data_IF_507817472668
#
_entry.id   IF_507817472668
#
_cell.length_a   1.000
_cell.length_b   1.000
_cell.length_c   1.000
_cell.angle_alpha   90.00
_cell.angle_beta   90.00
_cell.angle_gamma   90.00
#
_symmetry.space_group_name_H-M   'P 1'
#
loop_
_entity.id
_entity.type
_entity.pdbx_description
1 polymer ?
#
# COMPACT_ATOMS: atom_id res chain seq x y z
N UNK A 1 -27.05 -1.87 0.62
CA UNK A 1 -25.58 -1.37 -0.12
C UNK A 1 -25.45 -3.32 -0.45
N UNK A 2 -24.99 -3.65 0.99
CA UNK A 2 -24.24 -5.22 0.95
C UNK A 2 -24.97 -6.17 0.68
N UNK A 3 -26.48 -5.78 0.39
CA UNK A 3 -27.49 -6.94 0.12
C UNK A 3 -28.02 -6.37 -1.50
N UNK A 4 -27.64 -5.65 -2.02
CA UNK A 4 -28.09 -5.43 -3.82
C UNK A 4 -27.12 -6.31 -4.40
N UNK A 5 -27.17 -7.29 -4.76
CA UNK A 5 -25.98 -8.29 -6.00
C UNK A 5 -25.93 -7.86 -6.96
N UNK A 6 -26.38 -6.72 -7.71
CA UNK A 6 -25.41 -5.90 -8.64
C UNK A 6 -24.47 -5.25 -8.27
N UNK A 7 -24.18 -4.81 -7.30
CA UNK A 7 -23.19 -3.39 -6.81
C UNK A 7 -21.60 -4.72 -6.18
N UNK A 8 -20.63 -4.20 -7.37
CA UNK A 8 -19.41 -4.57 -6.85
C UNK A 8 -18.26 -3.44 -6.32
N UNK A 9 -18.75 -2.34 -6.94
CA UNK A 9 -17.91 -1.86 -7.16
C UNK A 9 -18.33 -0.35 -6.29
N UNK A 10 -18.04 0.55 -5.13
CA UNK A 10 -18.45 1.36 -4.53
C UNK A 10 -17.33 2.60 -4.26
N UNK A 11 -17.58 3.58 -5.00
CA UNK A 11 -16.89 5.18 -4.67
C UNK A 11 -17.54 5.54 -3.18
N UNK A 12 -16.97 5.75 -2.20
CA UNK A 12 -17.25 6.59 -1.34
C UNK A 12 -16.05 8.22 -1.32
N UNK A 13 -17.06 9.11 -1.80
CA UNK A 13 -16.08 10.30 -2.02
C UNK A 13 -16.40 11.62 -1.22
N UNK A 14 -15.62 12.37 -1.44
CA UNK A 14 -15.53 13.59 -0.11
C UNK A 14 -14.18 14.02 -0.53
N UNK A 15 -14.02 15.35 0.05
CA UNK A 15 -12.70 16.03 -0.05
C UNK A 15 -11.71 15.47 0.90
N UNK A 16 -10.07 15.82 0.91
CA UNK A 16 -9.58 15.54 2.04
C UNK A 16 -9.80 15.54 3.29
N UNK A 17 -9.27 14.87 4.01
CA UNK A 17 -9.94 15.29 5.48
C UNK A 17 -11.46 14.90 5.81
N UNK A 18 -12.03 14.92 5.00
CA UNK A 18 -13.91 15.14 5.00
C UNK A 18 -14.51 13.63 6.12
N UNK A 19 -13.48 12.47 6.34
CA UNK A 19 -13.96 11.31 7.52
C UNK A 19 -14.37 10.25 6.82
N UNK A 20 -14.13 9.86 5.78
CA UNK A 20 -14.18 8.59 4.74
C UNK A 20 -13.60 7.42 5.61
N UNK A 21 -12.48 7.46 5.99
CA UNK A 21 -11.93 6.42 7.19
C UNK A 21 -12.80 6.35 8.32
N UNK A 22 -13.25 6.76 9.18
CA UNK A 22 -13.89 7.41 10.12
C UNK A 22 -15.30 6.63 9.88
N UNK A 23 -16.28 6.71 8.68
CA UNK A 23 -17.24 6.34 8.14
C UNK A 23 -16.68 4.89 8.18
N UNK A 24 -16.13 4.02 7.72
CA UNK A 24 -15.79 2.97 7.32
C UNK A 24 -15.51 2.35 8.65
N UNK A 25 -14.70 3.13 9.34
CA UNK A 25 -14.53 2.14 10.95
C UNK A 25 -15.78 1.92 11.75
N UNK A 26 -16.15 3.02 11.38
CA UNK A 26 -17.70 3.01 12.22
C UNK A 26 -18.95 2.10 11.47
N UNK A 27 -18.31 1.76 10.15
CA UNK A 27 -19.42 0.60 9.58
C UNK A 27 -18.95 -0.66 9.62
N UNK A 28 -17.28 -1.02 9.93
CA UNK A 28 -17.02 -2.55 10.42
C UNK A 28 -17.34 -2.78 11.86
N UNK A 29 -17.78 -2.06 12.97
CA UNK A 29 -18.01 -1.94 13.93
C UNK A 29 -19.50 -2.74 14.04
N UNK A 30 -19.79 -1.83 13.55
CA UNK A 30 -21.65 -2.23 13.35
C UNK A 30 -21.92 -3.60 12.37
N UNK A 31 -20.80 -3.99 11.75
CA UNK A 31 -20.99 -5.14 11.09
C UNK A 31 -19.80 -6.24 10.95
N UNK A 32 -19.68 -6.42 12.31
CA UNK A 32 -18.66 -7.52 12.93
C UNK A 32 -18.25 -8.46 12.03
N UNK A 33 -19.61 -9.27 11.44
CA UNK A 33 -19.36 -10.29 10.87
C UNK A 33 -18.89 -10.49 9.55
N UNK A 34 -18.51 -9.12 8.83
CA UNK A 34 -17.88 -8.84 7.52
C UNK A 34 -16.58 -8.56 8.03
N UNK A 35 -15.99 -9.31 6.91
CA UNK A 35 -14.42 -9.21 6.47
C UNK A 35 -13.67 -8.15 5.60
N UNK A 36 -13.39 -7.44 6.48
CA UNK A 36 -12.74 -6.12 5.61
C UNK A 36 -10.82 -6.33 5.50
N UNK A 37 -10.80 -6.14 4.38
CA UNK A 37 -8.84 -6.03 3.86
C UNK A 37 -8.69 -4.52 3.24
N UNK A 38 -7.72 -4.05 3.92
CA UNK A 38 -7.76 -2.53 3.64
C UNK A 38 -6.14 -2.67 2.46
N UNK A 39 -6.34 -1.55 1.18
CA UNK A 39 -5.09 -1.64 0.11
C UNK A 39 -5.24 -0.27 0.65
N UNK A 40 -3.79 0.22 1.44
CA UNK A 40 -3.18 1.70 1.39
C UNK A 40 -1.96 1.98 0.22
N UNK A 41 -2.45 2.66 -0.44
CA UNK A 41 -1.53 2.75 -1.09
C UNK A 41 -0.92 4.25 -1.08
N UNK A 42 0.49 3.87 -0.62
CA UNK A 42 1.76 4.71 -0.33
C UNK A 42 1.97 5.20 -2.04
N UNK A 43 2.33 6.35 -2.34
CA UNK A 43 2.99 7.78 -3.51
C UNK A 43 3.93 8.02 -2.44
N UNK A 44 5.30 6.77 -2.13
CA UNK A 44 7.04 7.85 -1.44
C UNK A 44 6.97 7.72 -2.94
N UNK A 45 7.14 9.40 -3.31
CA UNK A 45 8.03 9.41 -4.52
C UNK A 45 9.23 9.58 -3.80
N UNK A 46 9.69 8.50 -4.75
CA UNK A 46 11.33 8.14 -4.43
C UNK A 46 12.00 9.02 -4.96
N UNK A 47 12.54 9.97 -3.87
CA UNK A 47 13.31 10.37 -4.09
C UNK A 47 14.21 10.27 -5.00
N UNK A 48 14.69 10.47 -6.48
CA UNK A 48 15.57 9.61 -7.36
C UNK A 48 16.83 9.73 -6.81
N UNK A 49 16.61 8.44 -6.64
CA UNK A 49 18.15 7.75 -5.79
C UNK A 49 19.08 8.14 -6.50
N UNK A 50 19.92 8.90 -6.85
CA UNK A 50 20.82 9.55 -7.46
C UNK A 50 22.14 9.57 -6.54
N UNK A 51 21.86 9.09 -5.23
CA UNK A 51 22.84 9.05 -3.99
C UNK A 51 23.16 7.56 -3.66
N UNK A 52 22.97 6.21 -4.33
CA UNK A 52 23.48 5.17 -4.26
C UNK A 52 24.46 4.33 -5.41
N UNK A 53 25.44 5.36 -5.62
CA UNK A 53 26.87 4.85 -6.02
C UNK A 53 27.91 5.90 -5.22
N UNK A 54 28.12 5.15 -3.83
CA UNK A 54 29.12 5.35 -2.61
C UNK A 54 29.78 4.11 -2.07
N UNK A 55 30.28 3.30 -3.10
CA UNK A 55 30.82 2.34 -2.48
C UNK A 55 32.30 3.38 -2.44
N UNK A 56 32.97 3.15 -1.34
CA UNK A 56 34.37 3.54 -1.44
C UNK A 56 35.36 3.34 -2.12
N UNK A 57 36.34 4.50 -2.72
CA UNK A 57 37.22 4.79 -2.66
C UNK A 57 37.27 6.56 -2.97
N UNK A 58 38.47 6.66 -1.72
CA UNK A 58 39.43 7.66 -2.25
C UNK A 58 39.72 7.93 -3.38
N UNK A 59 39.46 9.60 -4.03
CA UNK A 59 41.05 9.71 -4.54
C UNK A 59 40.46 11.61 -5.38
N UNK A 60 41.02 12.73 -4.92
CA UNK A 60 41.06 13.32 -5.45
C UNK A 60 40.24 14.48 -6.28
N UNK A 61 39.75 15.21 -6.36
CA UNK A 61 39.21 16.42 -7.56
C UNK A 61 40.51 16.97 -8.11
N UNK A 62 40.24 16.96 -9.77
CA UNK A 62 40.46 17.81 -10.41
C UNK A 62 39.89 18.50 -11.75
N UNK A 63 39.41 19.82 -11.92
CA UNK A 63 38.52 20.03 -12.72
C UNK A 63 38.57 20.58 -13.83
N UNK A 64 38.13 19.74 -15.36
CA UNK A 64 38.37 20.47 -16.89
C UNK A 64 37.02 19.73 -17.41
N UNK A 65 36.18 21.29 -17.89
CA UNK A 65 35.12 21.79 -19.04
C UNK A 65 34.97 20.51 -20.08
N UNK A 66 33.55 20.51 -20.38
CA UNK A 66 32.89 20.13 -22.21
C UNK A 66 32.77 18.69 -22.70
N UNK A 67 31.51 18.30 -22.67
CA UNK A 67 31.31 19.14 -23.91
C UNK A 67 29.86 17.71 -24.04
N UNK A 68 28.40 18.43 -24.46
CA UNK A 68 27.89 17.49 -25.71
C UNK A 68 27.71 16.64 -25.94
N UNK A 69 26.32 16.07 -25.47
CA UNK A 69 25.38 15.56 -26.55
C UNK A 69 24.08 15.48 -25.79
N UNK A 70 23.33 16.01 -26.82
CA UNK A 70 21.62 16.74 -26.48
C UNK A 70 21.26 15.75 -27.31
N UNK A 71 19.82 15.24 -26.63
CA UNK A 71 18.65 14.46 -26.95
C UNK A 71 18.85 13.64 -28.32
N UNK A 72 18.55 11.96 -27.77
CA UNK A 72 17.70 11.39 -28.32
C UNK A 72 16.35 10.39 -28.07
N UNK A 73 15.13 10.98 -28.50
CA UNK A 73 13.82 10.14 -27.35
C UNK A 73 13.49 10.06 -26.15
N UNK A 74 12.70 10.80 -25.90
CA UNK A 74 11.52 10.27 -25.08
C UNK A 74 10.71 9.54 -25.55
N UNK A 75 9.97 8.60 -25.42
CA UNK A 75 9.08 7.93 -25.72
C UNK A 75 7.89 7.85 -23.65
N UNK A 76 6.80 7.79 -24.47
CA UNK A 76 5.57 7.73 -23.28
C UNK A 76 6.14 6.67 -21.89
N UNK A 77 6.90 6.24 -21.92
CA UNK A 77 7.37 5.44 -21.00
C UNK A 77 6.85 5.84 -19.49
N UNK A 78 7.15 7.11 -19.04
CA UNK A 78 6.54 7.08 -17.60
C UNK A 78 5.06 7.03 -17.00
N UNK A 79 3.83 7.35 -17.77
CA UNK A 79 2.79 6.95 -17.19
C UNK A 79 2.15 4.86 -16.87
N UNK A 80 3.18 4.47 -17.62
CA UNK A 80 2.96 3.26 -17.99
C UNK A 80 3.68 2.40 -16.65
N UNK A 81 5.05 3.21 -16.26
CA UNK A 81 6.11 2.18 -15.23
C UNK A 81 5.06 2.84 -14.02
N UNK A 82 4.19 3.92 -13.54
CA UNK A 82 4.09 4.23 -12.91
C UNK A 82 2.52 3.37 -12.74
N UNK A 83 2.23 2.77 -13.84
CA UNK A 83 0.74 2.24 -13.15
C UNK A 83 1.28 0.94 -13.01
N UNK A 84 2.40 0.18 -13.10
CA UNK A 84 2.70 -1.07 -12.74
C UNK A 84 3.17 -1.24 -11.69
N UNK A 85 3.79 -0.01 -11.20
CA UNK A 85 3.94 -0.07 -9.58
C UNK A 85 3.23 -0.26 -8.62
N UNK A 86 2.00 0.45 -9.03
CA UNK A 86 0.84 0.51 -8.24
C UNK A 86 0.07 -1.04 -8.34
N UNK A 87 0.04 -1.48 -9.22
CA UNK A 87 -0.98 -2.60 -9.38
C UNK A 87 0.11 -4.32 -8.60
N UNK A 88 1.69 -3.47 -8.59
CA UNK A 88 2.47 -4.40 -7.90
C UNK A 88 2.42 -4.11 -6.14
N UNK A 89 2.14 -2.62 -5.86
CA UNK A 89 2.01 -2.35 -4.56
C UNK A 89 0.94 -3.03 -3.92
N UNK A 90 -0.50 -3.04 -4.81
CA UNK A 90 -1.77 -3.79 -4.22
C UNK A 90 -1.35 -4.98 -4.53
N UNK A 91 -1.33 -5.75 -5.01
CA UNK A 91 -0.85 -7.23 -4.94
C UNK A 91 -0.11 -7.66 -3.85
N UNK A 92 1.17 -6.80 -3.53
CA UNK A 92 1.89 -7.39 -2.38
C UNK A 92 1.05 -6.81 -1.19
N UNK A 93 0.58 -5.69 -0.59
CA UNK A 93 -0.06 -5.89 0.19
C UNK A 93 -1.21 -6.75 0.30
N UNK A 94 -2.22 -7.11 -0.58
CA UNK A 94 -2.89 -8.17 -0.42
C UNK A 94 -2.53 -9.46 0.09
N UNK A 95 -1.03 -9.72 -0.45
CA UNK A 95 -0.58 -10.78 -0.43
C UNK A 95 0.16 -11.11 0.92
N UNK A 96 0.40 -10.24 1.68
CA UNK A 96 0.79 -10.33 3.13
C UNK A 96 -0.58 -10.12 4.14
N UNK A 97 -1.60 -9.94 4.08
CA UNK A 97 -2.73 -9.99 4.78
C UNK A 97 -3.51 -11.20 4.29
N UNK A 98 -3.22 -11.89 2.97
CA UNK A 98 -3.80 -12.95 3.29
C UNK A 98 -3.37 -14.66 3.59
N UNK A 99 -3.68 -15.75 4.34
CA UNK A 99 -3.45 -16.45 4.83
C UNK A 99 -2.44 -17.44 4.18
N UNK A 100 -1.00 -17.45 4.43
CA UNK A 100 0.46 -18.19 3.42
C UNK A 100 -0.41 -19.62 2.84
N UNK A 101 -1.22 -19.79 3.39
CA UNK A 101 -1.93 -21.15 2.71
C UNK A 101 -3.14 -20.90 1.63
N UNK A 102 -3.72 -20.34 1.44
CA UNK A 102 -4.88 -19.57 0.72
C UNK A 102 -3.80 -18.71 -0.50
N UNK A 103 -2.55 -18.54 -0.70
CA UNK A 103 -1.57 -17.98 -1.52
C UNK A 103 -1.65 -18.66 -2.72
N UNK A 104 -1.46 -17.84 -4.04
CA UNK A 104 -0.97 -18.59 -5.06
C UNK A 104 0.20 -19.60 -5.19
N UNK A 105 0.54 -20.66 -5.81
CA UNK A 105 2.19 -21.04 -5.54
C UNK A 105 2.96 -20.10 -6.40
N UNK A 106 2.45 -19.58 -7.80
CA UNK A 106 2.99 -18.42 -8.23
C UNK A 106 3.55 -17.14 -7.40
N UNK A 107 2.61 -16.54 -6.40
CA UNK A 107 3.24 -15.48 -5.65
C UNK A 107 4.22 -16.16 -4.45
N UNK A 108 3.95 -17.32 -3.80
CA UNK A 108 4.50 -18.09 -2.74
C UNK A 108 6.13 -18.03 -3.20
N UNK A 109 7.18 -16.89 -3.28
CA UNK A 109 8.88 -17.55 -2.89
C UNK A 109 9.10 -17.90 -1.68
N UNK A 110 7.74 -18.54 -1.11
CA UNK A 110 8.22 -19.00 0.45
C UNK A 110 8.79 -20.07 0.17
N UNK A 111 9.88 -20.90 0.62
CA UNK A 111 9.91 -22.26 0.88
C UNK A 111 9.02 -22.79 2.00
N UNK A 112 7.99 -23.63 1.04
CA UNK A 112 7.61 -24.92 2.14
C UNK A 112 7.98 -25.44 2.47
N UNK A 113 8.21 -25.67 3.63
CA UNK A 113 9.48 -26.39 4.16
C UNK A 113 8.58 -27.66 3.80
N UNK A 114 9.26 -28.26 2.90
CA UNK A 114 8.97 -29.66 2.62
C UNK A 114 8.49 -30.56 3.71
N UNK A 115 7.16 -31.02 3.47
CA UNK A 115 6.47 -31.59 4.86
C UNK A 115 7.81 -32.88 5.46
N UNK A 116 8.24 -32.78 6.47
CA UNK A 116 9.11 -33.15 7.07
C UNK A 116 8.89 -35.00 6.89
N UNK A 117 7.47 -35.28 7.09
CA UNK A 117 7.12 -36.68 6.42
C UNK A 117 7.42 -37.14 5.21
N UNK A 118 6.81 -36.21 3.89
CA UNK A 118 7.66 -36.63 2.72
C UNK A 118 8.35 -37.11 2.83
N UNK A 119 10.00 -36.02 3.25
CA UNK A 119 11.08 -36.51 2.83
C UNK A 119 11.18 -37.84 3.93
N UNK A 120 10.94 -37.95 4.93
CA UNK A 120 11.01 -39.26 5.50
C UNK A 120 10.54 -40.25 5.17
N UNK A 121 9.67 -39.82 4.05
CA UNK A 121 8.96 -41.27 3.10
C UNK A 121 9.72 -41.89 1.38
N UNK A 122 10.24 -40.31 0.95
CA UNK A 122 10.85 -40.76 0.72
C UNK A 122 12.78 -41.28 0.60
N UNK A 123 13.15 -41.38 1.63
CA UNK A 123 14.17 -41.60 2.69
C UNK A 123 13.88 -43.30 2.62
N UNK A 124 12.92 -44.01 3.07
CA UNK A 124 12.44 -45.38 3.08
C UNK A 124 12.65 -46.17 1.65
N UNK A 125 11.29 -45.09 0.67
CA UNK A 125 10.92 -45.99 -0.57
C UNK A 125 12.61 -46.36 -1.27
N UNK A 126 13.01 -44.99 -1.21
CA UNK A 126 14.14 -45.16 -2.59
C UNK A 126 14.98 -46.60 -2.00
N UNK A 127 15.35 -46.29 -0.91
CA UNK A 127 16.35 -47.38 -0.70
C UNK A 127 15.70 -49.24 -0.40
N UNK A 128 14.50 -49.14 -0.01
CA UNK A 128 13.86 -50.38 0.14
C UNK A 128 13.14 -50.58 -1.71
N UNK A 129 13.43 -50.10 -2.55
CA UNK A 129 13.33 -50.27 -3.89
C UNK A 129 14.35 -50.66 -4.41
N UNK A 130 15.84 -50.02 -3.97
CA UNK A 130 17.03 -50.65 -4.05
C UNK A 130 17.41 -51.85 -3.74
N UNK A 131 17.20 -52.18 -2.28
CA UNK A 131 17.56 -53.31 -1.73
C UNK A 131 16.66 -54.77 -1.91
N UNK A 132 15.09 -54.83 -2.27
CA UNK A 132 14.34 -55.50 -3.21
C UNK A 132 15.00 -55.33 -4.70
N UNK A 133 15.28 -54.51 -5.29
CA UNK A 133 15.88 -54.57 -6.51
C UNK A 133 17.14 -55.50 -6.39
N UNK A 134 17.92 -55.63 -5.65
CA UNK A 134 19.42 -55.98 -5.67
C UNK A 134 19.23 -57.75 -4.90
N UNK A 135 18.05 -57.44 -4.29
CA UNK A 135 17.85 -58.83 -3.56
C UNK A 135 17.14 -59.86 -4.49
N UNK A 136 16.38 -58.98 -5.92
CA UNK A 136 16.17 -60.11 -6.68
C UNK A 136 16.95 -60.51 -8.07
N UNK A 137 17.80 -59.01 -8.08
CA UNK A 137 18.95 -59.87 -9.40
C UNK A 137 20.14 -60.43 -8.81
N UNK A 138 20.71 -60.91 -7.54
CA UNK A 138 21.11 -61.22 -7.13
C UNK A 138 20.63 -62.49 -5.93
N UNK A 139 19.80 -63.02 -6.08
CA UNK A 139 18.88 -63.98 -5.61
C UNK A 139 19.66 -65.81 -5.27
N UNK A 140 20.23 -65.66 -6.26
CA UNK A 140 21.08 -67.12 -6.45
C UNK A 140 22.14 -67.07 -5.29
N UNK A 141 22.69 -65.94 -5.62
CA UNK A 141 24.20 -65.73 -4.58
C UNK A 141 23.72 -65.44 -3.12
N UNK A 142 22.91 -65.17 -3.05
CA UNK A 142 22.03 -64.99 -1.57
C UNK A 142 21.51 -66.43 -0.94
N UNK A 143 20.97 -67.31 -2.01
CA UNK A 143 20.66 -68.34 -1.73
C UNK A 143 21.81 -69.22 -1.10
N UNK A 144 22.91 -69.58 -1.83
CA UNK A 144 24.10 -69.87 -1.89
C UNK A 144 24.38 -69.72 -0.61
N UNK A 145 24.61 -68.48 -0.06
CA UNK A 145 25.36 -67.52 1.01
C UNK A 145 24.85 -68.25 2.12
N UNK A 146 23.49 -68.31 2.00
CA UNK A 146 22.55 -68.44 3.26
C UNK A 146 22.40 -69.98 3.54
N UNK A 147 22.47 -70.83 2.77
CA UNK A 147 22.86 -72.02 2.22
C UNK A 147 24.60 -72.58 3.23
N UNK A 148 25.44 -71.92 2.69
CA UNK A 148 26.95 -72.74 2.96
C UNK A 148 27.03 -71.74 4.52
N UNK A 149 26.52 -70.44 5.36
CA UNK A 149 26.41 -70.06 6.28
C UNK A 149 25.67 -71.05 7.25
N UNK A 150 25.01 -71.65 7.22
CA UNK A 150 23.57 -72.79 7.92
C UNK A 150 22.95 -71.53 8.58
N UNK A 151 22.85 -70.70 8.17
CA UNK A 151 21.95 -69.51 8.63
C UNK A 151 20.40 -69.33 8.55
N UNK A 152 20.30 -70.53 10.00
CA UNK A 152 18.86 -70.87 10.07
C UNK A 152 17.54 -70.33 10.17
N UNK A 153 18.37 -68.72 10.86
CA UNK A 153 16.72 -68.15 10.75
C UNK A 153 16.34 -67.20 9.24
N UNK A 154 17.31 -67.28 8.10
CA UNK A 154 17.58 -66.85 7.01
C UNK A 154 16.77 -67.46 6.55
N UNK A 155 16.88 -68.83 6.55
CA UNK A 155 16.46 -69.80 5.10
C UNK A 155 15.08 -69.90 4.91
N UNK A 156 14.09 -69.31 5.74
CA UNK A 156 12.57 -68.65 4.93
C UNK A 156 12.91 -67.99 4.12
N UNK A 157 13.98 -67.24 3.79
CA UNK A 157 13.70 -66.14 2.16
C UNK A 157 14.58 -66.87 1.26
N UNK A 158 15.13 -68.04 1.27
CA UNK A 158 15.10 -68.66 0.17
C UNK A 158 14.12 -69.46 -0.49
N UNK A 159 12.69 -69.81 0.17
CA UNK A 159 11.31 -69.59 -0.20
C UNK A 159 11.50 -69.19 -2.00
N UNK A 160 11.34 -69.86 -2.74
CA UNK A 160 10.27 -69.63 -4.06
C UNK A 160 9.08 -68.74 -4.13
N UNK A 161 7.93 -68.80 -3.18
CA UNK A 161 6.86 -67.79 -2.63
C UNK A 161 7.23 -66.50 -2.07
N UNK A 162 8.69 -66.67 -1.14
CA UNK A 162 9.15 -65.11 -1.05
C UNK A 162 9.40 -64.01 -2.18
N UNK A 163 10.27 -65.17 -2.74
CA UNK A 163 10.69 -64.58 -4.14
C UNK A 163 9.36 -63.87 -4.98
N UNK A 164 8.67 -64.25 -5.36
CA UNK A 164 7.16 -64.22 -5.66
C UNK A 164 6.63 -62.87 -4.69
N UNK A 165 6.61 -62.73 -3.88
CA UNK A 165 6.20 -61.81 -2.71
C UNK A 165 6.86 -60.48 -2.95
N UNK A 166 8.60 -60.59 -2.54
CA UNK A 166 9.27 -59.77 -3.09
C UNK A 166 9.22 -58.92 -4.64
N UNK A 167 8.75 -59.65 -5.46
CA UNK A 167 8.96 -59.50 -6.73
C UNK A 167 7.43 -58.32 -7.11
N UNK A 168 6.37 -58.93 -5.78
CA UNK A 168 5.01 -58.38 -6.21
C UNK A 168 5.28 -56.78 -4.91
N UNK A 169 5.67 -56.92 -4.52
CA UNK A 169 6.35 -55.78 -3.33
C UNK A 169 7.08 -54.62 -3.99
N UNK A 170 7.98 -55.19 -4.83
CA UNK A 170 8.87 -53.84 -5.61
C UNK A 170 7.66 -53.45 -7.00
N UNK A 171 7.09 -54.01 -7.46
CA UNK A 171 5.84 -53.57 -8.71
C UNK A 171 4.98 -52.64 -7.69
N UNK A 172 4.81 -53.36 -6.35
CA UNK A 172 3.76 -51.84 -6.13
C UNK A 172 4.36 -50.66 -5.29
N UNK A 173 5.54 -50.93 -4.65
CA UNK A 173 6.68 -49.52 -4.54
C UNK A 173 7.18 -49.12 -5.83
N UNK A 174 7.18 -49.63 -6.78
CA UNK A 174 7.46 -48.77 -8.39
C UNK A 174 5.86 -48.37 -8.79
N UNK A 175 4.89 -48.52 -8.89
CA UNK A 175 3.57 -48.37 -8.82
C UNK A 175 3.06 -47.25 -8.10
N UNK A 176 3.93 -47.22 -6.93
CA UNK A 176 3.41 -45.98 -5.92
C UNK A 176 4.45 -44.59 -5.85
N UNK A 177 5.98 -44.94 -6.14
CA UNK A 177 6.70 -43.52 -7.10
C UNK A 177 6.30 -42.68 -8.43
N UNK A 178 5.55 -44.10 -9.12
CA UNK A 178 5.29 -43.65 -10.09
C UNK A 178 3.82 -42.92 -10.42
N UNK A 179 3.11 -43.28 -9.31
CA UNK A 179 1.42 -42.47 -9.01
C UNK A 179 2.07 -40.73 -8.50
N UNK A 180 2.65 -41.14 -7.29
CA UNK A 180 2.98 -39.74 -6.73
C UNK A 180 3.88 -38.82 -8.06
N UNK A 181 4.62 -39.39 -8.42
CA UNK A 181 5.72 -38.62 -9.57
C UNK A 181 4.65 -37.74 -10.22
N UNK A 182 3.55 -38.98 -11.15
CA UNK A 182 2.47 -38.34 -11.86
C UNK A 182 1.77 -37.55 -11.14
N UNK A 183 1.58 -37.23 -10.02
CA UNK A 183 0.27 -36.31 -9.06
C UNK A 183 1.47 -34.82 -9.48
N UNK A 184 2.64 -34.99 -8.97
CA UNK A 184 3.55 -34.28 -8.82
C UNK A 184 3.65 -33.08 -10.53
N UNK A 185 3.96 -34.30 -11.39
CA UNK A 185 4.04 -33.71 -12.52
C UNK A 185 2.52 -32.98 -12.92
N UNK A 186 1.30 -33.49 -12.95
CA UNK A 186 0.71 -32.33 -13.30
C UNK A 186 0.06 -31.24 -12.13
N UNK A 187 0.32 -31.39 -11.31
CA UNK A 187 0.98 -29.60 -10.30
C UNK A 187 1.51 -29.00 -10.62
N UNK A 188 3.37 -29.35 -10.85
CA UNK A 188 3.95 -28.68 -11.49
C UNK A 188 4.53 -29.31 -12.75
N UNK A 189 4.53 -27.71 -13.54
CA UNK A 189 5.04 -27.77 -15.38
C UNK A 189 6.63 -27.96 -15.17
N UNK A 190 7.52 -28.59 -14.58
CA UNK A 190 8.81 -28.44 -14.10
C UNK A 190 9.60 -28.79 -15.26
N UNK A 191 8.81 -28.90 -16.69
CA UNK A 191 9.51 -29.06 -17.96
C UNK A 191 9.42 -28.09 -19.18
N UNK A 192 8.35 -26.87 -18.46
CA UNK A 192 8.42 -25.38 -18.72
C UNK A 192 9.45 -24.53 -18.58
N UNK A 193 10.47 -24.39 -18.96
CA UNK A 193 11.89 -23.24 -18.71
C UNK A 193 12.45 -23.63 -16.70
N UNK A 194 13.69 -24.39 -17.48
CA UNK A 194 14.84 -24.27 -16.35
C UNK A 194 15.74 -22.42 -16.69
N UNK A 195 15.49 -22.02 -16.04
CA UNK A 195 16.00 -20.25 -15.82
C UNK A 195 16.48 -20.39 -14.02
N UNK A 196 18.02 -21.11 -14.51
CA UNK A 196 18.78 -20.64 -13.20
C UNK A 196 18.78 -19.21 -13.55
N UNK A 197 18.84 -18.35 -12.63
CA UNK A 197 19.48 -17.12 -12.29
C UNK A 197 19.08 -16.71 -10.99
N UNK A 198 19.50 -16.37 -9.99
CA UNK A 198 19.27 -15.33 -8.81
C UNK A 198 19.52 -14.58 -9.37
N UNK A 199 18.45 -13.69 -7.51
CA UNK A 199 18.80 -11.69 -7.04
C UNK A 199 17.79 -11.00 -8.17
N UNK A 200 16.92 -10.94 -6.96
CA UNK A 200 15.70 -9.57 -7.36
C UNK A 200 15.10 -9.71 -7.67
N UNK A 201 13.52 -9.77 -7.24
CA UNK A 201 12.37 -9.29 -7.77
C UNK A 201 12.41 -8.66 -9.30
N UNK A 202 12.99 -9.72 -10.19
CA UNK A 202 12.75 -9.16 -11.63
C UNK A 202 11.56 -9.30 -12.14
N UNK A 203 10.51 -9.85 -11.33
CA UNK A 203 8.63 -10.15 -11.52
C UNK A 203 7.88 -9.02 -12.11
N UNK A 204 8.62 -7.41 -12.14
CA UNK A 204 8.39 -6.63 -12.28
C UNK A 204 9.01 -5.06 -13.73
N UNK A 205 10.19 -5.67 -13.88
CA UNK A 205 11.46 -5.41 -14.27
C UNK A 205 11.11 -4.93 -15.84
N UNK A 206 11.05 -5.76 -16.88
CA UNK A 206 10.80 -6.40 -17.95
C UNK A 206 9.64 -6.86 -18.65
N UNK A 207 8.62 -6.52 -18.47
CA UNK A 207 7.06 -6.96 -19.21
C UNK A 207 6.92 -5.46 -19.81
N UNK A 208 6.59 -5.35 -21.11
CA UNK A 208 5.84 -4.34 -21.60
C UNK A 208 3.94 -4.74 -21.42
N UNK A 209 3.62 -5.59 -21.23
CA UNK A 209 2.71 -5.89 -20.35
C UNK A 209 2.23 -5.56 -18.65
N UNK A 210 0.44 -5.33 -18.56
CA UNK A 210 0.72 -5.18 -17.31
C UNK A 210 0.82 -6.36 -16.46
N UNK A 211 0.72 -6.17 -14.92
CA UNK A 211 1.11 -7.55 -14.05
C UNK A 211 -0.31 -8.08 -13.88
N UNK A 212 -1.60 -7.39 -13.22
CA UNK A 212 -2.84 -7.81 -13.87
C UNK A 212 -3.35 -9.07 -15.32
N UNK A 213 -3.03 -8.46 -16.24
CA UNK A 213 -2.81 -9.35 -17.25
C UNK A 213 -2.02 -10.52 -17.58
N UNK A 214 -0.78 -10.10 -17.08
CA UNK A 214 0.37 -11.07 -17.15
C UNK A 214 -0.32 -12.37 -15.99
N UNK A 215 -0.64 -12.03 -14.89
CA UNK A 215 -1.08 -12.75 -13.89
C UNK A 215 -2.55 -13.04 -13.20
N UNK A 216 -3.81 -12.59 -14.92
CA UNK A 216 -4.60 -12.59 -13.97
C UNK A 216 -5.74 -13.47 -13.47
N UNK A 217 -4.78 -14.58 -13.76
CA UNK A 217 -5.53 -15.84 -12.76
C UNK A 217 -4.81 -15.88 -11.49
N UNK A 218 -3.85 -15.72 -11.32
CA UNK A 218 -3.18 -15.86 -10.15
C UNK A 218 -3.88 -14.69 -8.93
N UNK A 219 -4.17 -13.28 -9.61
CA UNK A 219 -4.50 -12.15 -9.23
C UNK A 219 -5.67 -12.45 -8.57
N UNK A 220 -6.61 -13.12 -9.60
CA UNK A 220 -8.42 -13.61 -9.47
C UNK A 220 -8.15 -14.44 -8.24
N UNK A 221 -7.60 -15.43 -8.21
CA UNK A 221 -7.09 -16.64 -7.35
C UNK A 221 -6.72 -16.25 -5.58
N UNK A 222 -6.10 -15.07 -5.57
CA UNK A 222 -5.67 -14.50 -4.26
C UNK A 222 -6.77 -13.30 -3.86
N UNK A 223 -7.40 -12.46 -4.62
CA UNK A 223 -8.83 -12.17 -4.51
C UNK A 223 -10.07 -13.07 -3.89
N UNK A 224 -9.86 -14.09 -4.45
CA UNK A 224 -10.91 -15.20 -3.95
C UNK A 224 -10.62 -16.03 -3.08
N UNK A 225 -9.65 -16.48 -2.64
CA UNK A 225 -9.12 -17.11 -1.42
C UNK A 225 -8.64 -16.20 -0.13
N UNK A 226 -8.66 -14.34 -0.22
CA UNK A 226 -8.81 -13.85 0.88
C UNK A 226 -9.75 -13.82 1.99
N UNK A 227 -11.21 -14.25 1.23
CA UNK A 227 -12.33 -14.37 2.36
C UNK A 227 -12.75 -13.13 3.06
N UNK A 228 -12.04 -11.91 1.93
CA UNK A 228 -12.59 -10.89 2.84
C UNK A 228 -14.27 -10.85 1.95
N UNK A 229 -15.42 -9.92 2.67
CA UNK A 229 -15.87 -9.59 1.70
C UNK A 229 -15.97 -8.40 1.06
N UNK A 230 -15.35 -7.19 1.81
CA UNK A 230 -14.74 -5.98 0.79
C UNK A 230 -13.26 -5.72 0.97
N UNK A 231 -12.98 -5.09 -0.10
CA UNK A 231 -11.49 -4.85 -0.36
C UNK A 231 -12.27 -3.32 -0.10
N UNK A 232 -11.46 -2.81 0.43
CA UNK A 232 -10.92 -1.20 0.96
C UNK A 232 -9.33 -0.59 0.62
N UNK A 233 -10.23 0.16 -1.14
CA UNK A 233 -8.91 0.79 -1.57
C UNK A 233 -8.56 2.03 -1.16
N UNK A 234 -7.26 2.86 -0.68
CA UNK A 234 -7.17 4.18 -0.03
C UNK A 234 -5.98 4.82 -0.97
N UNK A 235 -6.16 6.01 -1.21
CA UNK A 235 -5.19 7.00 -1.44
C UNK A 235 -4.88 6.65 -3.02
N UNK A 236 -5.37 5.72 -3.40
CA UNK A 236 -5.66 4.95 -4.75
C UNK A 236 -5.48 6.81 -6.16
N UNK A 237 -5.78 7.49 -5.27
CA UNK A 237 -6.16 8.60 -5.99
C UNK A 237 -5.16 9.78 -6.21
N UNK A 238 -4.25 9.47 -5.57
CA UNK A 238 -2.75 10.18 -5.60
C UNK A 238 -1.84 9.75 -6.71
N UNK A 239 -1.85 8.54 -7.68
CA UNK A 239 -1.21 8.11 -8.64
C UNK A 239 -2.28 8.91 -9.97
N UNK A 240 -3.27 9.64 -10.02
CA UNK A 240 -3.56 10.48 -10.95
C UNK A 240 -3.62 9.81 -12.33
N UNK A 241 -3.87 8.88 -12.08
CA UNK A 241 -4.42 7.70 -13.57
C UNK A 241 -5.66 7.15 -13.01
N UNK A 242 -6.62 7.17 -14.31
CA UNK A 242 -7.92 6.97 -14.29
C UNK A 242 -7.94 5.23 -14.29
N UNK A 243 -6.96 4.63 -15.16
CA UNK A 243 -6.82 3.50 -15.80
C UNK A 243 -6.88 2.09 -14.55
N UNK A 244 -6.60 2.76 -13.40
CA UNK A 244 -6.48 2.22 -12.34
C UNK A 244 -7.71 1.42 -11.81
N UNK A 245 -8.51 2.49 -12.01
CA UNK A 245 -9.84 2.30 -11.77
C UNK A 245 -10.70 1.66 -12.95
N UNK A 246 -10.78 1.76 -13.98
CA UNK A 246 -11.25 0.55 -14.96
C UNK A 246 -10.54 -0.45 -14.75
N UNK A 247 -9.26 -1.10 -14.31
CA UNK A 247 -8.62 -2.46 -14.43
C UNK A 247 -9.09 -2.99 -12.93
N UNK A 248 -9.52 -2.08 -11.93
CA UNK A 248 -9.84 -2.65 -10.34
C UNK A 248 -11.33 -3.25 -10.66
N UNK A 249 -12.07 -2.35 -11.33
CA UNK A 249 -13.44 -2.87 -12.06
C UNK A 249 -13.40 -4.00 -13.04
N UNK A 250 -12.75 -4.09 -13.86
CA UNK A 250 -12.94 -5.26 -14.60
C UNK A 250 -12.52 -6.50 -13.80
N UNK A 251 -11.27 -6.42 -13.18
CA UNK A 251 -11.23 -7.62 -12.08
C UNK A 251 -11.98 -8.00 -11.28
N UNK A 252 -12.92 -7.04 -10.58
CA UNK A 252 -14.23 -6.96 -9.89
C UNK A 252 -15.28 -8.06 -10.51
N UNK A 253 -15.18 -7.42 -11.41
CA UNK A 253 -16.22 -8.25 -12.33
C UNK A 253 -15.71 -9.77 -12.63
N UNK A 254 -14.97 -9.90 -13.04
CA UNK A 254 -14.50 -11.07 -13.23
C UNK A 254 -14.67 -12.30 -11.98
N UNK A 255 -14.06 -11.75 -10.47
CA UNK A 255 -14.15 -12.37 -9.79
C UNK A 255 -15.25 -12.78 -9.74
N UNK A 256 -16.42 -11.82 -9.41
CA UNK A 256 -18.18 -11.74 -8.82
C UNK A 256 -18.49 -12.89 -9.74
N UNK A 257 -18.12 -12.72 -11.37
CA UNK A 257 -18.94 -14.15 -12.01
C UNK A 257 -18.39 -15.08 -11.70
N UNK A 258 -17.05 -15.45 -11.43
CA UNK A 258 -16.51 -16.92 -11.55
C UNK A 258 -16.76 -17.41 -10.04
N UNK A 259 -16.99 -16.91 -8.51
CA UNK A 259 -18.19 -17.11 -7.46
C UNK A 259 -19.11 -17.21 -7.80
N UNK A 260 -20.07 -16.87 -8.90
CA UNK A 260 -21.53 -16.95 -9.11
C UNK A 260 -21.36 -18.26 -9.71
N UNK A 261 -20.55 -18.59 -10.76
CA UNK A 261 -20.31 -20.04 -11.78
C UNK A 261 -20.13 -20.88 -10.61
N UNK A 262 -19.17 -20.95 -9.85
CA UNK A 262 -19.19 -22.02 -8.53
C UNK A 262 -19.94 -21.91 -7.80
N UNK A 263 -20.82 -20.96 -7.08
CA UNK A 263 -22.17 -21.68 -6.78
C UNK A 263 -23.20 -21.40 -7.01
N UNK A 264 -23.66 -21.60 -8.42
CA UNK A 264 -24.71 -22.53 -9.00
C UNK A 264 -25.42 -23.99 -8.29
N UNK A 265 -25.67 -23.44 -7.18
CA UNK A 265 -26.05 -25.18 -6.55
C UNK A 265 -26.09 -25.11 -4.83
N UNK A 266 -25.38 -23.56 -4.14
CA UNK A 266 -25.51 -23.58 -2.74
C UNK A 266 -26.33 -21.84 -2.24
N UNK A 267 -27.09 -22.29 -1.36
CA UNK A 267 -27.46 -21.29 -1.05
C UNK A 267 -26.82 -19.36 -0.62
N UNK A 268 -25.42 -19.71 -0.25
CA UNK A 268 -24.42 -18.92 -0.06
C UNK A 268 -23.87 -17.81 -0.81
N UNK A 269 -24.45 -17.00 -1.50
CA UNK A 269 -23.64 -16.66 -2.19
C UNK A 269 -22.69 -15.16 -1.65
N UNK A 270 -21.29 -15.53 -1.82
CA UNK A 270 -20.70 -14.98 -0.83
C UNK A 270 -19.89 -13.63 -2.07
N UNK A 271 -20.41 -12.45 -2.71
CA UNK A 271 -19.75 -11.62 -3.26
C UNK A 271 -18.49 -11.02 -2.75
N UNK A 272 -17.83 -10.37 -3.64
CA UNK A 272 -16.46 -9.15 -3.17
C UNK A 272 -17.10 -8.25 -3.51
N UNK A 273 -16.95 -7.41 -2.77
CA UNK A 273 -17.01 -5.56 -3.00
C UNK A 273 -15.95 -4.98 -2.70
N UNK A 274 -15.28 -3.66 -3.84
CA UNK A 274 -14.46 -3.20 -3.70
C UNK A 274 -14.63 -1.66 -3.71
N UNK A 275 -14.37 -1.22 -2.17
CA UNK A 275 -14.80 0.11 -1.71
C UNK A 275 -13.42 1.18 -2.30
N UNK A 276 -13.59 2.21 -2.61
CA UNK A 276 -13.14 3.08 -3.09
C UNK A 276 -13.00 4.08 -2.19
N UNK A 277 -12.21 4.48 -1.51
CA UNK A 277 -11.66 5.86 -0.51
C UNK A 277 -11.16 7.16 -1.36
N UNK A 278 -11.82 7.70 -2.33
CA UNK A 278 -11.31 9.07 -2.72
C UNK A 278 -11.97 10.51 -3.04
N UNK A 279 -11.22 11.47 -3.27
CA UNK A 279 -11.54 12.57 -3.72
C UNK A 279 -12.59 12.73 -4.79
N UNK A 280 -13.66 13.94 -4.61
CA UNK A 280 -14.26 14.64 -5.48
C UNK A 280 -13.80 14.81 -6.51
N UNK A 281 -12.70 15.47 -6.97
CA UNK A 281 -12.26 16.11 -8.27
C UNK A 281 -11.07 14.93 -9.19
N UNK A 282 -10.96 13.56 -8.69
CA UNK A 282 -10.15 12.65 -9.49
C UNK A 282 -10.70 12.78 -10.97
N UNK A 283 -12.02 12.44 -11.23
CA UNK A 283 -12.82 12.45 -12.23
C UNK A 283 -13.19 13.65 -13.16
N UNK A 284 -12.18 13.52 -14.62
CA UNK A 284 -13.39 14.91 -15.51
C UNK A 284 -14.52 14.31 -16.09
N UNK A 285 -15.23 14.83 -15.39
CA UNK A 285 -16.98 15.38 -15.69
C UNK A 285 -17.51 13.59 -15.70
N UNK A 286 -18.51 13.19 -16.64
CA UNK A 286 -19.38 11.76 -16.49
C UNK A 286 -19.35 10.53 -16.41
N UNK A 287 -17.98 10.40 -16.05
CA UNK A 287 -16.99 9.24 -16.54
C UNK A 287 -17.27 8.47 -14.80
N UNK A 288 -17.61 8.86 -13.94
CA UNK A 288 -17.71 8.57 -12.33
C UNK A 288 -18.76 7.22 -12.57
N UNK A 289 -19.80 7.17 -12.87
CA UNK A 289 -20.57 6.63 -13.23
C UNK A 289 -19.99 5.04 -14.29
N UNK A 290 -19.13 5.27 -14.75
CA UNK A 290 -18.34 4.37 -15.51
C UNK A 290 -17.61 3.32 -15.01
N UNK A 291 -16.99 3.54 -13.50
CA UNK A 291 -16.20 3.14 -12.87
C UNK A 291 -16.68 2.55 -11.80
N UNK A 292 -17.98 3.34 -11.15
CA UNK A 292 -19.06 2.86 -9.51
C UNK A 292 -19.97 2.05 -10.05
N UNK A 293 -20.65 1.24 -9.85
CA UNK A 293 -21.96 0.84 -9.53
C UNK A 293 -22.74 1.72 -8.58
N UNK A 294 -22.01 2.31 -7.35
CA UNK A 294 -22.42 3.40 -6.21
C UNK A 294 -21.20 3.92 -6.19
N UNK A 295 -22.16 5.28 -5.68
CA UNK A 295 -20.98 6.70 -5.05
C UNK A 295 -22.24 7.10 -4.38
N UNK A 296 -21.04 7.28 -3.13
CA UNK A 296 -21.72 7.55 -1.75
C UNK A 296 -20.78 9.29 -1.35
N UNK A 297 -21.64 10.09 -1.69
CA UNK A 297 -20.82 11.56 -0.96
C UNK A 297 -20.92 11.77 0.42
N UNK A 298 -19.63 11.95 1.19
CA UNK A 298 -19.20 12.03 2.25
C UNK A 298 -19.23 13.28 2.30
N UNK A 299 -19.96 14.19 3.34
CA UNK A 299 -19.79 15.64 3.60
C UNK A 299 -18.94 15.76 4.67
N UNK A 300 -17.92 16.52 4.53
CA UNK A 300 -16.94 17.28 5.48
C UNK A 300 -18.22 17.61 6.78
N UNK A 301 -17.29 17.13 8.02
CA UNK A 301 -18.03 17.19 9.42
C UNK A 301 -16.89 18.89 10.30
N UNK A 302 -16.53 18.96 9.31
CA UNK A 302 -16.01 20.64 9.31
C UNK A 302 -15.77 21.48 8.27
N UNK A 303 -16.00 22.49 8.33
CA UNK A 303 -16.42 23.75 7.07
C UNK A 303 -15.99 25.03 7.57
N UNK A 304 -15.20 26.25 7.17
CA UNK A 304 -15.34 26.96 7.36
C UNK A 304 -16.24 27.95 8.31
N UNK A 305 -17.44 27.40 7.93
CA UNK A 305 -18.93 27.67 8.38
C UNK A 305 -19.10 27.42 10.16
N UNK A 306 -18.40 26.09 10.28
CA UNK A 306 -19.13 25.30 11.79
C UNK A 306 -17.28 24.99 12.47
N UNK A 307 -16.11 25.44 11.51
CA UNK A 307 -15.18 25.33 12.56
C UNK A 307 -14.95 25.99 13.82
N UNK A 308 -15.29 27.12 14.28
CA UNK A 308 -15.11 27.48 15.50
C UNK A 308 -16.14 26.78 16.60
N UNK A 309 -17.11 26.48 16.16
CA UNK A 309 -18.15 25.38 17.10
C UNK A 309 -17.32 24.12 17.56
N UNK A 310 -16.53 23.71 16.80
CA UNK A 310 -15.56 22.32 16.93
C UNK A 310 -14.04 22.62 17.06
N UNK A 311 -13.49 23.87 17.09
CA UNK A 311 -12.40 24.11 17.61
C UNK A 311 -13.01 24.56 18.96
N UNK A 312 -14.32 25.35 19.75
CA UNK A 312 -14.65 25.64 20.84
C UNK A 312 -14.49 23.80 21.36
N UNK A 313 -15.53 23.30 20.87
CA UNK A 313 -15.36 21.81 21.14
C UNK A 313 -13.83 21.40 21.42
N UNK A 314 -13.11 21.62 21.35
CA UNK A 314 -11.67 20.68 21.48
C UNK A 314 -11.13 21.55 21.99
N UNK A 315 -10.88 23.09 22.13
CA UNK A 315 -9.86 24.20 22.98
C UNK A 315 -10.73 24.69 24.23
N UNK A 316 -11.94 24.57 24.08
CA UNK A 316 -12.82 24.91 25.26
C UNK A 316 -12.51 25.05 26.79
N UNK A 317 -11.65 23.69 27.20
CA UNK A 317 -11.12 23.27 28.53
C UNK A 317 -10.04 24.34 28.70
N UNK A 318 -9.34 24.94 27.41
CA UNK A 318 -8.26 25.69 28.12
C UNK A 318 -9.01 27.57 27.90
N UNK A 319 -8.88 27.80 29.23
CA UNK A 319 -9.80 28.81 29.86
C UNK A 319 -9.15 30.01 29.36
N UNK A 320 -7.69 30.31 29.06
CA UNK A 320 -6.75 31.26 28.93
C UNK A 320 -6.45 31.48 27.52
N UNK A 321 -7.40 31.14 26.47
CA UNK A 321 -7.34 31.04 25.14
C UNK A 321 -8.77 32.35 25.02
N UNK A 322 -8.49 33.18 24.42
CA UNK A 322 -9.23 34.03 23.58
C UNK A 322 -10.63 33.58 22.47
N UNK A 323 -11.42 33.81 23.32
CA UNK A 323 -12.51 33.38 22.06
C UNK A 323 -12.59 34.06 20.29
N UNK A 324 -12.96 35.30 20.75
CA UNK A 324 -12.27 36.32 19.48
C UNK A 324 -10.73 35.62 18.22
N UNK A 325 -10.02 35.38 19.55
CA UNK A 325 -8.86 34.81 18.66
C UNK A 325 -9.25 33.61 18.19
N UNK A 326 -10.34 32.88 18.61
CA UNK A 326 -10.28 31.24 18.24
C UNK A 326 -11.20 31.20 16.87
N UNK A 327 -12.02 32.32 16.92
CA UNK A 327 -13.01 32.58 16.06
C UNK A 327 -12.30 33.36 14.59
N UNK A 328 -11.07 34.31 15.18
CA UNK A 328 -10.47 34.71 13.87
C UNK A 328 -9.48 33.55 13.12
N UNK A 329 -9.21 32.51 14.18
CA UNK A 329 -8.56 31.53 13.09
C UNK A 329 -9.46 30.47 12.65
N UNK A 330 -10.38 30.21 13.12
CA UNK A 330 -11.49 28.90 12.43
C UNK A 330 -11.95 29.42 11.07
N UNK A 331 -11.88 30.90 10.57
CA UNK A 331 -11.99 31.08 9.27
C UNK A 331 -11.42 30.80 8.57
N UNK A 332 -9.52 30.33 8.50
CA UNK A 332 -8.67 29.28 8.08
C UNK A 332 -8.63 28.03 7.92
N UNK A 333 -9.28 27.62 9.05
CA UNK A 333 -9.66 26.08 9.28
C UNK A 333 -10.01 25.47 9.03
N UNK A 334 -10.52 24.71 8.22
CA UNK A 334 -11.74 23.85 8.00
C UNK A 334 -11.78 22.33 7.66
N UNK A 335 -10.58 21.89 8.42
CA UNK A 335 -10.01 20.29 7.98
C UNK A 335 -9.88 19.93 9.79
N UNK A 336 -10.65 18.96 10.04
CA UNK A 336 -10.64 18.20 11.44
C UNK A 336 -9.17 17.84 11.56
N UNK A 337 -8.38 17.22 10.86
CA UNK A 337 -7.28 16.77 11.35
C UNK A 337 -6.87 18.02 11.82
N UNK A 338 -6.15 18.62 10.45
CA UNK A 338 -5.57 20.01 11.31
C UNK A 338 -5.68 20.64 12.36
N UNK A 339 -7.30 20.96 12.83
CA UNK A 339 -7.57 21.32 14.22
C UNK A 339 -7.41 20.25 15.20
N UNK A 340 -7.51 19.09 14.70
CA UNK A 340 -6.68 18.09 16.21
C UNK A 340 -5.12 17.91 16.00
N UNK A 341 -4.75 18.47 14.71
CA UNK A 341 -3.12 18.42 14.71
C UNK A 341 -2.38 19.78 15.68
N UNK A 342 -3.16 20.88 15.30
CA UNK A 342 -3.11 22.07 16.12
C UNK A 342 -3.14 21.97 17.25
N UNK A 343 -4.53 21.16 18.25
CA UNK A 343 -4.45 21.16 19.41
C UNK A 343 -3.53 20.29 19.90
N UNK A 344 -3.02 19.29 19.39
CA UNK A 344 -1.76 18.28 19.99
C UNK A 344 -0.75 18.84 19.88
N UNK A 345 0.16 19.43 19.17
CA UNK A 345 0.95 20.53 19.11
C UNK A 345 1.08 21.42 20.09
N UNK A 346 -0.15 22.24 20.14
CA UNK A 346 -0.06 23.43 21.26
C UNK A 346 -0.33 22.44 22.67
N UNK A 347 -0.96 21.43 22.99
CA UNK A 347 -0.80 20.75 24.47
C UNK A 347 0.70 20.71 24.88
N UNK A 348 1.68 20.08 23.47
CA UNK A 348 2.87 19.84 23.22
C UNK A 348 3.83 20.60 23.82
N UNK A 349 3.32 21.87 23.42
CA UNK A 349 4.53 22.87 23.12
C UNK A 349 4.72 24.08 24.91
N UNK A 350 3.00 23.92 25.33
CA UNK A 350 2.20 25.01 26.59
C UNK A 350 3.40 23.73 27.60
N UNK A 351 3.20 22.40 27.34
CA UNK A 351 3.56 21.53 28.63
C UNK A 351 5.09 21.79 28.37
N UNK A 352 5.88 21.78 27.51
CA UNK A 352 7.19 21.87 27.37
C UNK A 352 7.93 23.45 27.78
N UNK A 353 6.91 24.39 27.07
CA UNK A 353 7.37 26.36 27.53
C UNK A 353 7.29 26.38 29.09
N UNK A 354 8.07 25.72 29.57
CA UNK A 354 7.69 26.06 31.35
C UNK A 354 8.15 27.61 31.85
N UNK A 355 7.52 28.34 30.98
CA UNK A 355 7.70 29.95 31.28
C UNK A 355 6.53 30.51 31.77
N UNK A 356 6.39 30.66 33.19
CA UNK A 356 5.40 31.22 33.75
C UNK A 356 4.74 32.45 33.36
N UNK A 357 5.59 32.82 32.04
CA UNK A 357 4.60 34.60 31.37
C UNK A 357 4.28 34.67 29.86
N UNK A 358 4.04 33.45 29.50
CA UNK A 358 3.29 32.85 28.02
C UNK A 358 2.23 33.21 27.68
N UNK A 359 2.27 34.25 26.53
CA UNK A 359 0.45 34.40 26.34
C UNK A 359 0.40 33.26 25.47
N UNK A 360 -0.75 32.58 25.98
CA UNK A 360 -1.54 31.16 25.22
C UNK A 360 -2.01 31.52 24.19
N UNK A 361 -2.32 32.89 23.47
CA UNK A 361 -2.88 33.36 22.13
C UNK A 361 -1.73 33.43 21.22
N UNK A 362 -0.61 33.68 21.87
CA UNK A 362 0.51 33.47 20.69
C UNK A 362 1.12 32.48 20.86
N UNK A 363 1.38 31.87 21.81
CA UNK A 363 1.68 30.14 21.53
C UNK A 363 0.97 29.51 20.26
N UNK A 364 -0.65 29.56 20.13
CA UNK A 364 -1.48 29.09 19.74
C UNK A 364 -1.30 29.35 18.18
N UNK A 365 -1.34 30.88 18.29
CA UNK A 365 -0.87 31.36 16.98
C UNK A 365 0.36 30.98 16.15
N UNK A 366 1.34 30.82 17.24
CA UNK A 366 2.61 29.93 16.51
C UNK A 366 2.48 28.95 15.90
N UNK A 367 1.62 27.68 16.76
CA UNK A 367 1.69 26.44 16.37
C UNK A 367 0.69 26.65 15.36
N UNK A 368 -0.35 26.99 15.03
CA UNK A 368 -1.03 27.06 14.16
C UNK A 368 -0.30 27.59 12.86
N UNK A 369 0.48 28.70 12.96
CA UNK A 369 1.17 29.23 11.89
C UNK A 369 2.26 27.83 11.35
N UNK A 370 2.66 27.02 12.28
CA UNK A 370 4.05 26.11 11.55
C UNK A 370 3.18 24.81 10.84
N UNK A 371 1.56 24.62 11.45
CA UNK A 371 0.45 23.73 11.13
C UNK A 371 0.33 24.57 9.64
N UNK A 372 -0.36 25.21 9.20
CA UNK A 372 -0.84 25.67 8.05
C UNK A 372 0.13 26.12 7.25
N UNK A 373 1.85 26.74 7.10
CA UNK A 373 2.38 26.95 6.83
C UNK A 373 3.95 26.47 7.18
N UNK A 374 4.03 25.21 7.14
CA UNK A 374 5.26 24.30 8.03
C UNK A 374 6.84 24.32 7.34
N UNK A 375 7.22 24.96 6.06
CA UNK A 375 7.94 25.50 5.55
C UNK A 375 8.20 27.20 5.95
N UNK A 376 7.20 28.14 5.65
CA UNK A 376 8.21 29.29 6.25
C UNK A 376 8.24 29.47 7.58
N UNK A 377 7.49 28.28 8.80
CA UNK A 377 8.11 28.39 9.83
C UNK A 377 9.41 27.41 9.91
N UNK A 378 9.78 26.62 8.87
CA UNK A 378 10.86 25.88 9.45
C UNK A 378 11.95 27.60 8.61
N UNK A 379 11.85 28.61 8.07
CA UNK A 379 12.45 29.36 7.93
C UNK A 379 12.91 30.85 8.94
N UNK A 380 11.76 30.39 9.29
CA UNK A 380 11.41 31.85 10.23
C UNK A 380 12.53 30.82 11.57
N UNK A 381 12.59 29.67 12.04
CA UNK A 381 13.67 29.19 12.98
C UNK A 381 15.08 29.73 12.63
N UNK A 382 15.45 30.03 10.93
CA UNK A 382 16.85 30.74 10.53
C UNK A 382 16.93 32.14 10.18
N UNK A 383 16.19 32.95 10.44
CA UNK A 383 15.72 34.58 10.37
C UNK A 383 15.59 34.58 8.99
N UNK A 384 14.60 33.74 8.65
CA UNK A 384 14.54 33.89 7.09
C UNK A 384 12.79 33.89 6.59
N UNK A 385 12.08 33.78 6.00
CA UNK A 385 10.95 33.60 5.38
C UNK A 385 10.21 34.78 4.96
N UNK A 386 8.57 34.85 4.93
CA UNK A 386 7.77 35.47 4.41
C UNK A 386 7.64 36.58 5.95
N UNK A 387 7.29 35.59 6.79
CA UNK A 387 6.49 35.81 8.05
C UNK A 387 8.06 36.65 8.48
N UNK A 388 8.84 36.27 8.74
CA UNK A 388 10.35 36.93 9.25
C UNK A 388 10.68 38.66 8.42
N UNK A 389 10.52 38.39 7.34
CA UNK A 389 11.02 39.68 6.50
C UNK A 389 9.71 40.66 6.60
N UNK A 390 8.87 40.23 6.83
CA UNK A 390 7.59 40.81 7.12
C UNK A 390 7.71 41.84 8.86
N UNK A 391 8.21 40.51 9.80
CA UNK A 391 8.49 40.96 11.76
C UNK A 391 9.59 42.26 11.13
N UNK A 392 10.85 41.83 10.45
CA UNK A 392 11.82 42.79 10.46
C UNK A 392 11.78 43.97 9.68
N UNK A 393 11.16 44.04 8.54
CA UNK A 393 11.18 45.27 7.94
C UNK A 393 9.84 46.10 8.22
N UNK A 394 9.22 45.80 9.23
CA UNK A 394 7.43 46.68 9.99
C UNK A 394 8.13 47.80 10.49
N UNK A 395 8.97 48.33 10.82
CA UNK A 395 9.64 49.33 11.27
C UNK A 395 9.46 50.07 10.08
N UNK A 396 10.52 49.74 9.03
CA UNK A 396 10.60 50.65 7.29
C UNK A 396 9.63 50.80 6.86
N UNK A 397 8.72 49.65 6.65
CA UNK A 397 7.50 49.64 5.95
C UNK A 397 6.41 50.58 6.90
N UNK A 398 6.02 50.82 8.12
CA UNK A 398 5.48 52.02 8.57
C UNK A 398 5.82 53.27 8.31
N UNK A 399 7.26 53.95 8.70
CA UNK A 399 7.82 55.04 8.72
C UNK A 399 7.91 55.45 7.05
N UNK A 400 7.70 54.62 6.05
CA UNK A 400 7.32 54.78 4.55
C UNK A 400 5.81 55.48 4.38
N UNK A 401 5.03 54.39 4.98
CA UNK A 401 3.58 54.71 5.22
C UNK A 401 3.11 56.09 6.07
N UNK A 402 4.17 56.39 6.90
CA UNK A 402 3.97 57.44 7.32
C UNK A 402 4.22 58.68 6.92
N UNK A 403 5.24 58.69 6.66
CA UNK A 403 5.83 59.85 5.22
C UNK A 403 4.90 59.99 4.56
N UNK A 404 4.16 59.24 3.90
CA UNK A 404 3.20 59.28 2.82
C UNK A 404 1.93 59.91 2.89
N UNK A 405 1.79 59.67 4.21
CA UNK A 405 0.24 60.22 5.32
C UNK A 405 0.65 61.82 5.38
N UNK A 406 1.89 61.92 5.76
CA UNK A 406 2.55 62.93 6.49
C UNK A 406 2.59 64.24 5.60
N UNK A 407 2.94 63.91 4.07
CA UNK A 407 2.75 64.38 2.62
C UNK A 407 1.30 64.50 2.33
N UNK A 408 0.58 63.90 2.62
CA UNK A 408 -0.74 63.98 1.75
C UNK A 408 -1.19 65.08 2.89
N UNK A 409 -1.18 65.21 4.14
CA UNK A 409 -1.18 66.08 5.20
C UNK A 409 -1.34 67.20 4.77
N UNK A 410 -0.11 67.52 4.59
CA UNK A 410 0.41 68.66 4.31
C UNK A 410 0.44 69.43 2.67
N UNK A 411 -0.16 68.36 1.68
CA UNK A 411 -0.43 69.44 0.42
C UNK A 411 -1.58 69.04 0.69
N UNK A 412 -2.96 68.45 1.76
CA UNK A 412 -4.01 69.08 1.85
C UNK A 412 -3.73 70.32 2.96
N UNK A 413 -3.19 70.72 3.86
CA UNK A 413 -3.39 72.06 4.28
C UNK A 413 -2.65 72.71 3.69
N UNK A 414 -1.82 72.84 2.85
CA UNK A 414 -1.57 73.90 1.60
C UNK A 414 -2.55 74.29 0.74
N UNK A 415 -3.40 73.13 0.04
CA UNK A 415 -4.62 73.76 -0.60
C UNK A 415 -5.55 74.25 0.31
N UNK A 416 -5.54 74.37 1.77
CA UNK A 416 -6.55 74.84 2.61
C UNK A 416 -6.35 76.27 2.88
N UNK A 417 -5.07 76.49 2.87
CA UNK A 417 -4.61 77.76 2.71
C UNK A 417 -4.90 78.77 1.42
N UNK A 418 -4.56 77.79 0.55
CA UNK A 418 -4.48 78.75 -0.98
C UNK A 418 -6.18 79.13 -1.00
N UNK A 419 -6.74 78.32 -0.85
CA UNK A 419 -8.55 78.39 -0.10
C UNK A 419 -8.99 79.66 0.64
N UNK A 420 -8.17 79.91 1.65
CA UNK A 420 -8.62 80.56 2.68
C UNK A 420 -7.61 82.03 2.29
N UNK A 421 -6.86 82.42 1.78
CA UNK A 421 -6.31 83.36 0.96
C UNK A 421 -7.09 84.08 -0.17
N UNK A 422 -7.96 83.08 -0.85
CA UNK A 422 -8.64 83.37 -1.83
C UNK A 422 -10.05 84.27 -1.59
N UNK A 423 -10.86 84.14 -0.28
CA UNK A 423 -11.89 84.96 0.49
C UNK A 423 -11.29 85.74 0.60
#
# INVERSE_FOLDING_TARGET
MMEDDSIYNVGLTGPYGAGKSSIIESYKTENEQMKFIHVALGKYDTIDDDSNSLVLNQQEVTPEMKSVNQKISEAPTQPFKEFKEIEGKIINQLLHQVNVKNVPQAFTKVKKNNSVRKIIVWAIIVPLVLAFSIFLLRFDDWAAFVQINHMNLLYRTINPSLRVFAAAALLGLIGYLTYVFGSAQINRSLIRKVSIRGNEIELFKNSENSFFDEHLNEVIYLFENSGADVIVFEDLDRFGSTDVFRKLRELNQLINKRKQDDLAGKDTHKKLVFLYLIKDDIFVSKDRTKFFDLIIPVVPTVSSSNSFNKMMEIFGSIKEIDRTFLRNLSFYIDDMRLIKNIFNEYTIYDSEINTSSLDQNKLLGMVTYKNIFPRDFSQLQYGKGFIYSILNNKRDTYDQEKSIIDSEIFNLESELEELCMAE
#
